data_IF_784123380369
#
_entry.id   IF_784123380369
#
_cell.length_a   1.000
_cell.length_b   1.000
_cell.length_c   1.000
_cell.angle_alpha   90.00
_cell.angle_beta   90.00
_cell.angle_gamma   90.00
#
_symmetry.space_group_name_H-M   'P 1'
#
loop_
_entity.id
_entity.type
_entity.pdbx_description
1 polymer ?
#
# COMPACT_ATOMS: atom_id res chain seq x y z
N UNK A 1 45.30 -12.22 -29.92
CA UNK A 1 44.73 -10.77 -28.96
C UNK A 1 45.36 -10.93 -27.70
N UNK A 2 46.51 -9.93 -27.45
CA UNK A 2 46.98 -10.19 -26.34
C UNK A 2 46.59 -9.47 -25.47
N UNK A 3 46.66 -9.76 -23.97
CA UNK A 3 46.07 -9.07 -22.68
C UNK A 3 46.45 -7.07 -22.55
N UNK A 4 47.71 -6.55 -23.43
CA UNK A 4 48.17 -5.55 -23.45
C UNK A 4 47.45 -5.06 -24.72
N UNK A 5 46.83 -5.62 -25.48
CA UNK A 5 46.05 -4.88 -26.72
C UNK A 5 44.59 -4.35 -26.19
N UNK A 6 44.19 -5.25 -25.18
CA UNK A 6 42.69 -4.67 -24.75
C UNK A 6 42.83 -3.27 -23.69
N UNK A 7 43.80 -3.00 -23.05
CA UNK A 7 44.18 -2.25 -22.12
C UNK A 7 43.90 -0.88 -22.67
N UNK A 8 44.75 -0.84 -24.17
CA UNK A 8 44.88 0.67 -24.79
C UNK A 8 43.58 0.59 -25.60
N UNK A 9 42.74 -0.43 -26.09
CA UNK A 9 40.89 0.20 -26.23
C UNK A 9 40.25 0.59 -25.36
N UNK A 10 40.50 0.21 -23.81
CA UNK A 10 40.01 0.46 -22.64
C UNK A 10 40.01 1.84 -22.43
N UNK A 11 41.40 2.16 -22.60
CA UNK A 11 42.03 3.83 -22.41
C UNK A 11 41.28 4.74 -23.71
N UNK A 12 40.75 4.17 -24.84
CA UNK A 12 40.21 5.06 -26.00
C UNK A 12 38.79 5.48 -25.89
N UNK A 13 38.44 4.39 -24.89
CA UNK A 13 36.78 4.22 -24.73
C UNK A 13 36.09 5.36 -23.39
N UNK A 14 36.95 5.29 -22.59
CA UNK A 14 37.11 6.31 -21.18
C UNK A 14 36.90 7.95 -21.72
N UNK A 15 37.49 8.23 -22.90
CA UNK A 15 37.60 9.93 -22.97
C UNK A 15 36.38 10.35 -24.22
N UNK A 16 35.55 9.54 -24.70
CA UNK A 16 34.62 9.51 -24.98
C UNK A 16 33.23 9.53 -24.59
N UNK A 17 33.21 8.98 -23.33
CA UNK A 17 32.17 8.82 -22.47
C UNK A 17 31.69 9.78 -21.43
N UNK A 18 33.01 10.36 -20.83
CA UNK A 18 32.80 11.32 -19.51
C UNK A 18 31.95 12.74 -20.13
N UNK A 19 32.55 12.89 -21.61
CA UNK A 19 31.97 14.05 -21.45
C UNK A 19 30.13 14.23 -22.01
N UNK A 20 29.75 13.21 -22.49
CA UNK A 20 28.19 13.37 -22.55
C UNK A 20 27.45 12.69 -21.32
N UNK A 21 27.97 12.36 -19.98
CA UNK A 21 27.54 12.30 -18.77
C UNK A 21 27.64 13.62 -18.13
N UNK A 22 28.53 14.17 -18.68
CA UNK A 22 28.45 16.20 -17.77
C UNK A 22 27.74 16.87 -18.29
N UNK A 23 27.46 16.65 -19.37
CA UNK A 23 26.21 18.10 -20.09
C UNK A 23 24.81 17.84 -19.26
N UNK A 24 24.89 16.52 -19.45
CA UNK A 24 23.08 16.37 -18.98
C UNK A 24 22.97 16.71 -17.18
N UNK A 25 24.22 17.27 -16.56
CA UNK A 25 24.03 17.79 -15.15
C UNK A 25 24.67 19.11 -15.14
N UNK A 26 24.99 19.41 -16.03
CA UNK A 26 25.74 21.19 -15.91
C UNK A 26 24.12 22.16 -15.84
N UNK A 27 23.20 21.97 -16.46
CA UNK A 27 21.71 22.42 -16.55
C UNK A 27 21.09 22.41 -15.44
N UNK A 28 21.10 21.03 -14.34
CA UNK A 28 20.41 21.24 -12.89
C UNK A 28 20.92 21.89 -11.84
N UNK A 29 22.04 22.82 -11.49
CA UNK A 29 22.74 23.42 -10.60
C UNK A 29 22.67 25.11 -11.30
N UNK A 30 23.02 24.46 -12.76
CA UNK A 30 22.40 26.43 -12.99
C UNK A 30 21.40 26.66 -12.47
N UNK A 31 21.17 27.73 -11.84
CA UNK A 31 20.02 28.80 -12.31
C UNK A 31 20.30 29.79 -12.96
N UNK A 32 19.70 29.33 -13.97
CA UNK A 32 19.13 30.01 -15.29
C UNK A 32 18.45 30.92 -14.38
N UNK A 33 18.64 32.24 -14.13
CA UNK A 33 17.51 33.36 -14.22
C UNK A 33 16.32 33.11 -15.27
N UNK A 34 15.45 33.09 -14.63
CA UNK A 34 14.51 33.15 -14.91
C UNK A 34 14.72 34.61 -16.00
N UNK A 35 14.07 34.62 -17.10
CA UNK A 35 14.13 35.71 -18.10
C UNK A 35 13.96 36.73 -17.32
N UNK A 36 14.59 37.81 -17.21
CA UNK A 36 14.68 39.18 -17.11
C UNK A 36 13.44 39.85 -17.90
N UNK A 37 12.42 39.14 -18.45
CA UNK A 37 11.36 40.11 -19.04
C UNK A 37 10.06 39.27 -18.39
N UNK A 38 10.16 39.11 -16.66
CA UNK A 38 9.21 39.00 -15.76
C UNK A 38 9.21 39.88 -14.68
N UNK A 39 8.46 40.77 -14.77
CA UNK A 39 7.99 41.33 -13.32
C UNK A 39 8.72 40.96 -12.20
N UNK A 40 9.39 41.58 -11.50
CA UNK A 40 9.91 40.63 -9.96
C UNK A 40 8.66 40.44 -9.25
N UNK A 41 8.14 39.52 -9.01
CA UNK A 41 6.56 39.05 -8.45
C UNK A 41 7.32 39.33 -6.65
N UNK A 42 6.70 40.60 -6.11
CA UNK A 42 7.12 41.14 -4.73
C UNK A 42 6.10 40.36 -4.00
N UNK A 43 4.86 39.28 -4.42
CA UNK A 43 4.31 38.49 -3.93
C UNK A 43 5.04 37.46 -3.06
N UNK A 44 5.49 36.99 -1.73
CA UNK A 44 5.83 35.51 -1.26
C UNK A 44 4.77 34.82 -1.84
N UNK A 45 3.75 34.56 -2.26
CA UNK A 45 2.25 34.10 -2.11
C UNK A 45 2.10 33.22 -0.30
N UNK A 46 0.45 32.31 -0.53
CA UNK A 46 0.68 31.78 0.64
C UNK A 46 1.03 30.59 0.56
N UNK A 47 0.98 29.77 1.77
CA UNK A 47 1.02 27.86 1.47
C UNK A 47 -0.12 28.03 2.37
N UNK A 48 -1.18 27.14 1.46
CA UNK A 48 -2.34 26.82 1.71
C UNK A 48 -2.03 25.03 1.78
N UNK A 49 -3.05 24.74 3.13
CA UNK A 49 -3.35 23.68 3.18
C UNK A 49 -3.71 22.93 2.39
N UNK A 50 -3.28 21.70 1.67
CA UNK A 50 -4.22 20.74 0.97
C UNK A 50 -3.83 19.09 0.86
N UNK A 51 -4.76 18.41 0.28
CA UNK A 51 -4.77 17.06 0.82
C UNK A 51 -4.09 16.74 -0.04
N UNK A 52 -2.72 15.22 -0.29
CA UNK A 52 -2.89 14.50 -0.92
C UNK A 52 -3.98 13.34 -1.64
N UNK A 53 -3.93 13.94 -2.84
CA UNK A 53 -4.70 13.04 -4.15
C UNK A 53 -4.88 12.20 -4.43
N UNK A 54 -3.12 11.21 -4.30
CA UNK A 54 -2.51 10.11 -4.91
C UNK A 54 -3.49 9.60 -4.13
N UNK A 55 -4.16 8.18 -4.57
CA UNK A 55 -4.80 7.09 -4.19
C UNK A 55 -4.13 5.98 -3.60
N UNK A 56 -3.18 6.31 -2.38
CA UNK A 56 -2.40 5.52 -2.26
C UNK A 56 -2.82 5.14 -0.07
N UNK A 57 -3.75 5.78 -0.14
CA UNK A 57 -4.45 5.27 1.88
C UNK A 57 -3.54 5.89 2.66
N UNK A 58 -2.51 6.96 2.25
CA UNK A 58 -1.74 7.69 3.10
C UNK A 58 -2.19 8.90 3.56
N UNK A 59 -3.21 9.28 2.85
CA UNK A 59 -3.60 11.00 2.73
C UNK A 59 -2.50 11.70 3.27
N UNK A 60 -1.40 11.61 2.61
CA UNK A 60 -0.10 12.59 2.99
C UNK A 60 -0.79 13.94 3.09
N UNK A 61 -0.02 14.89 3.77
CA UNK A 61 -0.27 16.42 3.87
C UNK A 61 0.79 17.38 3.07
N UNK A 62 0.30 17.85 1.72
CA UNK A 62 0.95 18.81 1.24
C UNK A 62 0.64 20.36 1.36
N UNK A 63 1.43 21.28 1.53
CA UNK A 63 0.98 22.91 1.62
C UNK A 63 1.17 22.85 -0.18
N UNK A 64 0.53 23.77 -0.52
CA UNK A 64 0.60 24.58 -2.04
C UNK A 64 0.77 25.89 -1.53
N UNK A 65 2.13 26.48 -2.37
CA UNK A 65 2.47 27.84 -2.62
C UNK A 65 1.47 28.47 -3.47
N UNK A 66 0.53 29.16 -2.94
CA UNK A 66 -0.29 30.11 -4.17
C UNK A 66 0.33 31.43 -4.67
N UNK A 67 0.18 32.05 -5.64
CA UNK A 67 0.63 33.14 -6.37
C UNK A 67 -0.03 33.69 -7.04
N UNK A 68 -0.60 34.64 -7.05
CA UNK A 68 -1.28 35.12 -7.82
C UNK A 68 -2.47 34.51 -8.48
N UNK A 69 -3.43 33.65 -7.76
CA UNK A 69 -4.18 32.49 -7.47
C UNK A 69 -3.85 31.18 -8.23
N UNK A 70 -2.45 31.26 -8.62
CA UNK A 70 -2.12 29.96 -9.25
C UNK A 70 -0.68 29.32 -8.23
N UNK A 71 -1.10 27.47 -8.08
CA UNK A 71 -0.16 26.55 -7.60
C UNK A 71 1.19 27.18 -8.26
N UNK A 72 2.03 27.56 -7.59
CA UNK A 72 3.33 27.29 -8.41
C UNK A 72 4.48 26.17 -7.85
N UNK A 73 4.17 26.51 -6.37
CA UNK A 73 4.81 24.66 -5.68
C UNK A 73 4.16 24.24 -4.98
N UNK A 74 4.54 22.63 -4.43
CA UNK A 74 3.82 22.06 -3.80
C UNK A 74 5.02 20.94 -2.59
N UNK A 75 4.74 22.06 -1.99
CA UNK A 75 5.85 21.35 -0.30
C UNK A 75 4.82 20.50 0.56
N UNK A 76 5.56 20.23 1.86
CA UNK A 76 5.02 19.68 2.51
C UNK A 76 5.21 20.26 4.27
N UNK A 77 4.41 19.63 5.45
CA UNK A 77 4.15 20.14 6.37
C UNK A 77 5.38 20.48 6.75
N UNK A 78 5.11 22.24 7.35
CA UNK A 78 6.45 22.91 8.54
C UNK A 78 5.78 23.34 9.38
N UNK A 79 4.31 23.16 9.76
CA UNK A 79 3.70 24.10 11.19
C UNK A 79 4.68 24.22 12.03
N UNK A 80 5.09 22.86 12.82
CA UNK A 80 5.67 22.76 14.19
C UNK A 80 6.98 22.08 13.29
N UNK A 81 7.80 21.94 14.68
CA UNK A 81 9.46 21.64 14.44
C UNK A 81 8.82 19.91 14.92
N UNK A 82 9.91 19.78 13.73
CA UNK A 82 10.34 18.18 13.63
C UNK A 82 10.43 17.38 14.77
N UNK A 83 9.48 16.32 15.29
CA UNK A 83 10.32 15.67 16.25
C UNK A 83 9.72 14.40 16.28
N UNK A 84 10.18 13.00 16.72
CA UNK A 84 9.86 11.49 16.45
C UNK A 84 8.42 11.46 17.53
N UNK A 85 8.04 12.68 18.26
CA UNK A 85 6.97 12.29 19.11
C UNK A 85 5.82 13.33 18.19
N UNK A 86 6.06 14.24 17.79
CA UNK A 86 5.27 15.12 17.00
C UNK A 86 5.45 15.46 15.43
N UNK A 87 5.37 14.83 14.59
CA UNK A 87 6.64 14.52 13.49
C UNK A 87 5.71 15.04 12.30
N UNK A 88 6.26 15.57 11.79
CA UNK A 88 5.78 16.68 10.43
C UNK A 88 5.26 15.68 9.57
N UNK A 89 4.01 15.76 9.27
CA UNK A 89 3.49 15.12 7.89
C UNK A 89 3.97 15.35 6.83
N UNK A 90 4.39 14.03 6.02
CA UNK A 90 5.44 13.92 5.11
C UNK A 90 4.92 13.95 3.48
N UNK A 91 4.62 14.89 3.10
CA UNK A 91 4.44 14.65 1.54
C UNK A 91 5.63 13.65 0.68
N UNK A 92 5.10 12.62 -0.28
CA UNK A 92 6.14 12.50 -0.90
C UNK A 92 6.07 12.83 -1.58
N UNK A 93 7.16 12.21 -2.91
CA UNK A 93 7.69 12.36 -4.05
C UNK A 93 5.94 12.79 -5.06
N UNK A 94 4.92 11.72 -5.26
CA UNK A 94 4.31 11.24 -6.06
C UNK A 94 3.00 12.51 -5.72
N UNK A 95 3.01 12.50 -4.27
CA UNK A 95 2.42 13.96 -3.55
C UNK A 95 2.56 15.11 -3.99
N UNK A 96 4.22 15.68 -4.19
CA UNK A 96 4.49 16.44 -4.80
C UNK A 96 4.09 17.10 -6.20
N UNK A 97 3.71 15.84 -6.86
CA UNK A 97 3.67 15.88 -8.23
C UNK A 97 2.43 16.21 -9.03
N UNK A 98 1.95 16.18 -7.66
CA UNK A 98 0.56 16.14 -8.26
C UNK A 98 -0.14 18.08 -8.68
N UNK A 99 0.72 19.24 -8.77
CA UNK A 99 0.30 20.02 -9.68
C UNK A 99 0.56 19.65 -10.63
N UNK A 100 0.97 18.75 -11.52
CA UNK A 100 0.71 17.90 -13.17
C UNK A 100 -0.48 17.55 -13.25
N UNK A 101 -0.94 17.05 -12.48
CA UNK A 101 -2.47 16.67 -12.60
C UNK A 101 -3.67 18.31 -12.73
N UNK A 102 -3.33 18.88 -12.02
CA UNK A 102 -4.05 20.37 -11.82
C UNK A 102 -4.21 20.85 -12.82
N UNK A 103 -3.54 21.11 -13.45
CA UNK A 103 -2.77 21.90 -15.04
C UNK A 103 -2.56 21.06 -16.05
N UNK A 104 -2.96 19.70 -15.84
CA UNK A 104 -2.61 18.65 -17.17
C UNK A 104 -3.36 19.36 -18.46
N UNK A 105 -3.07 18.92 -19.48
CA UNK A 105 -3.95 19.66 -20.85
C UNK A 105 -4.84 18.87 -21.28
N UNK A 106 -4.87 17.31 -20.90
CA UNK A 106 -5.64 16.57 -20.91
C UNK A 106 -6.90 16.60 -19.67
N UNK A 107 -6.37 17.42 -19.17
CA UNK A 107 -7.79 17.57 -17.68
C UNK A 107 -9.23 17.75 -18.08
N UNK A 108 -10.27 16.90 -18.10
CA UNK A 108 -11.79 17.15 -18.43
C UNK A 108 -12.16 18.17 -17.64
N UNK A 109 -12.47 19.64 -18.46
CA UNK A 109 -12.91 20.71 -17.84
C UNK A 109 -14.43 21.71 -17.90
N UNK A 110 -15.34 20.48 -18.54
CA UNK A 110 -16.90 20.22 -18.84
C UNK A 110 -17.46 19.43 -18.62
N UNK A 111 -18.92 19.30 -18.27
CA UNK A 111 -19.55 18.46 -18.27
C UNK A 111 -19.39 17.61 -20.25
N UNK A 112 -19.46 16.06 -20.24
CA UNK A 112 -19.61 15.79 -21.53
C UNK A 112 -20.37 14.98 -21.73
N UNK A 113 -21.19 15.12 -22.82
CA UNK A 113 -22.02 14.33 -23.31
C UNK A 113 -21.69 13.08 -24.53
N UNK A 114 -21.75 11.58 -24.46
CA UNK A 114 -21.99 10.86 -25.90
C UNK A 114 -22.89 11.65 -26.70
N UNK A 115 -22.30 12.15 -27.89
CA UNK A 115 -22.71 12.56 -28.72
C UNK A 115 -23.90 11.95 -29.56
N UNK A 116 -23.91 10.65 -29.22
CA UNK A 116 -24.94 9.82 -30.13
C UNK A 116 -26.25 8.98 -29.31
N UNK A 117 -25.35 9.58 -27.73
CA UNK A 117 -26.04 8.84 -26.68
C UNK A 117 -27.82 10.21 -26.17
N UNK A 118 -28.96 8.88 -26.09
CA UNK A 118 -30.33 9.79 -25.45
C UNK A 118 -30.61 9.14 -24.56
N UNK A 119 -30.80 9.51 -23.78
CA UNK A 119 -31.95 9.22 -22.82
C UNK A 119 -33.72 8.17 -23.00
N UNK A 120 -33.68 7.25 -22.09
CA UNK A 120 -34.23 6.56 -22.72
C UNK A 120 -34.21 4.75 -22.28
N UNK A 121 -32.75 4.56 -22.32
CA UNK A 121 -32.47 3.09 -22.28
C UNK A 121 -32.21 2.28 -23.80
N UNK A 122 -32.09 1.44 -23.89
CA UNK A 122 -32.09 0.13 -25.29
C UNK A 122 -31.29 0.85 -26.21
N UNK A 123 -31.96 1.04 -27.69
CA UNK A 123 -31.33 1.53 -29.21
C UNK A 123 -30.72 2.79 -28.92
N UNK A 124 -31.68 3.58 -27.52
CA UNK A 124 -31.67 5.30 -27.50
C UNK A 124 -30.13 5.39 -26.87
N UNK A 125 -29.71 4.26 -26.06
CA UNK A 125 -27.91 4.24 -25.25
C UNK A 125 -27.20 4.15 -26.40
N UNK A 126 -27.21 3.96 -27.27
CA UNK A 126 -26.76 3.62 -28.86
C UNK A 126 -25.11 2.44 -28.30
N UNK A 127 -25.08 1.33 -28.02
CA UNK A 127 -24.52 0.89 -26.73
C UNK A 127 -23.44 0.20 -27.95
N UNK A 128 -23.30 -0.05 -28.89
CA UNK A 128 -22.57 -0.15 -29.56
C UNK A 128 -21.34 1.24 -30.36
N UNK A 129 -21.23 1.92 -30.12
CA UNK A 129 -21.00 3.03 -29.94
C UNK A 129 -20.11 2.94 -28.79
N UNK A 130 -20.06 2.48 -28.12
CA UNK A 130 -19.27 2.54 -26.71
C UNK A 130 -17.89 2.59 -26.61
N UNK A 131 -16.98 3.04 -26.65
CA UNK A 131 -15.10 2.78 -26.79
C UNK A 131 -15.14 3.81 -28.08
N UNK A 132 -16.01 3.99 -29.35
CA UNK A 132 -15.60 4.79 -30.32
C UNK A 132 -16.80 6.06 -30.44
N UNK A 133 -17.31 6.32 -29.64
CA UNK A 133 -18.32 7.59 -30.19
C UNK A 133 -17.41 8.84 -30.13
N UNK A 134 -18.55 9.81 -30.31
CA UNK A 134 -17.59 11.22 -30.23
C UNK A 134 -18.17 11.88 -28.88
N UNK A 135 -17.75 12.97 -28.38
CA UNK A 135 -18.40 13.32 -27.21
C UNK A 135 -18.43 15.10 -27.53
N UNK A 136 -19.69 15.62 -26.71
CA UNK A 136 -19.92 17.02 -26.90
C UNK A 136 -20.02 17.36 -25.68
N UNK A 137 -19.83 18.49 -25.46
CA UNK A 137 -20.18 19.81 -24.39
C UNK A 137 -21.40 19.99 -24.01
N UNK A 138 -21.38 19.47 -23.03
CA UNK A 138 -23.17 20.17 -22.07
C UNK A 138 -23.17 21.01 -20.73
N UNK A 139 -24.06 21.96 -20.67
CA UNK A 139 -24.25 22.53 -19.26
C UNK A 139 -24.03 21.19 -18.43
N UNK A 140 -23.89 21.87 -16.50
CA UNK A 140 -23.97 21.49 -15.52
C UNK A 140 -25.27 20.90 -15.40
N UNK A 141 -26.36 21.97 -15.62
CA UNK A 141 -27.72 21.57 -15.65
C UNK A 141 -28.05 20.59 -16.00
N UNK A 142 -27.73 20.64 -17.86
CA UNK A 142 -28.11 19.37 -18.56
C UNK A 142 -27.90 18.11 -17.94
N UNK A 143 -26.42 17.80 -17.38
CA UNK A 143 -25.81 16.81 -17.22
C UNK A 143 -26.72 16.20 -15.69
N UNK A 144 -26.61 16.97 -14.97
CA UNK A 144 -27.62 16.66 -13.79
C UNK A 144 -28.56 16.25 -13.87
N UNK A 145 -29.77 17.20 -14.81
CA UNK A 145 -31.61 16.64 -15.14
C UNK A 145 -30.64 15.05 -16.27
N UNK A 146 -30.13 14.82 -16.81
CA UNK A 146 -29.93 13.99 -17.67
C UNK A 146 -29.60 12.72 -16.69
N UNK A 147 -28.38 12.62 -15.74
CA UNK A 147 -28.02 11.48 -15.02
C UNK A 147 -29.39 11.32 -13.40
N UNK A 148 -30.04 12.32 -13.03
CA UNK A 148 -31.13 12.57 -12.25
C UNK A 148 -32.46 11.51 -13.08
N UNK A 149 -32.81 12.13 -14.20
CA UNK A 149 -33.70 11.87 -15.03
C UNK A 149 -33.51 9.99 -15.41
N UNK A 150 -32.61 9.81 -16.09
CA UNK A 150 -32.47 8.26 -15.89
C UNK A 150 -32.02 7.16 -14.35
N UNK A 151 -31.46 7.95 -13.30
CA UNK A 151 -31.66 6.87 -11.98
C UNK A 151 -32.83 6.88 -11.88
N UNK A 152 -34.05 8.18 -11.97
CA UNK A 152 -35.35 8.11 -11.34
C UNK A 152 -36.12 6.99 -12.65
N UNK A 153 -35.79 7.00 -13.96
CA UNK A 153 -36.35 6.23 -15.09
C UNK A 153 -35.78 4.46 -14.64
N UNK A 154 -34.70 4.23 -14.43
CA UNK A 154 -34.08 2.95 -13.99
C UNK A 154 -34.79 2.81 -12.86
N UNK A 155 -34.71 2.80 -11.82
CA UNK A 155 -35.80 2.94 -10.40
C UNK A 155 -36.96 2.54 -11.23
N UNK A 156 -37.87 3.23 -11.39
CA UNK A 156 -39.33 2.89 -11.60
C UNK A 156 -39.49 1.68 -12.59
N UNK A 157 -38.05 1.44 -13.63
CA UNK A 157 -38.69 0.49 -14.83
C UNK A 157 -38.59 -1.13 -13.85
N UNK A 158 -37.21 -0.56 -13.18
CA UNK A 158 -36.36 -2.25 -12.87
C UNK A 158 -36.21 -2.06 -11.61
N UNK A 159 -36.78 -1.39 -10.67
CA UNK A 159 -36.28 -1.24 -9.09
C UNK A 159 -34.63 -0.76 -8.62
N UNK A 160 -34.64 -0.62 -7.68
CA UNK A 160 -33.30 -0.78 -7.28
C UNK A 160 -32.37 -1.28 -7.58
N UNK A 161 -32.32 -3.34 -8.14
CA UNK A 161 -31.20 -3.56 -8.36
C UNK A 161 -30.92 -3.47 -9.85
N UNK A 162 -31.92 -2.44 -10.77
CA UNK A 162 -31.35 -2.27 -12.06
C UNK A 162 -30.35 -0.94 -12.07
N UNK A 163 -30.09 -0.56 -10.70
CA UNK A 163 -27.82 0.45 -10.70
C UNK A 163 -27.31 -0.57 -10.23
N UNK A 164 -26.11 -0.40 -11.12
CA UNK A 164 -24.99 -1.08 -9.89
C UNK A 164 -24.36 0.06 -9.58
N UNK A 165 -23.74 0.20 -8.53
CA UNK A 165 -22.49 0.99 -7.63
C UNK A 165 -21.59 0.14 -7.55
N UNK A 166 -20.44 0.37 -8.55
CA UNK A 166 -19.38 -0.53 -8.74
C UNK A 166 -18.60 0.45 -7.04
N UNK A 167 -17.93 -0.64 -6.69
CA UNK A 167 -16.94 -0.36 -5.66
C UNK A 167 -16.35 -0.94 -4.83
N UNK A 168 -16.73 -1.78 -3.37
CA UNK A 168 -16.31 -2.07 -2.53
C UNK A 168 -15.18 -0.90 -1.51
N UNK A 169 -14.19 -0.41 -1.91
CA UNK A 169 -13.60 0.39 -1.15
C UNK A 169 -13.84 1.86 -1.07
N UNK A 170 -14.29 1.80 -2.57
CA UNK A 170 -14.81 3.86 -2.71
C UNK A 170 -16.01 4.09 -2.11
N UNK A 171 -16.77 3.12 -1.77
CA UNK A 171 -17.70 2.97 -1.07
C UNK A 171 -17.70 3.19 0.77
N UNK A 172 -16.70 2.82 0.91
CA UNK A 172 -16.60 3.12 2.10
C UNK A 172 -15.36 4.08 2.70
N UNK A 173 -14.75 4.43 1.78
CA UNK A 173 -13.93 5.28 1.85
C UNK A 173 -13.34 7.03 1.12
N UNK A 174 -14.32 7.09 -0.38
CA UNK A 174 -14.39 8.15 -1.31
C UNK A 174 -15.93 8.66 -1.49
N UNK A 175 -16.32 7.48 -1.88
CA UNK A 175 -18.02 7.72 -2.77
C UNK A 175 -19.25 7.96 -1.82
N UNK A 176 -18.85 8.33 -0.77
CA UNK A 176 -19.58 8.31 0.50
C UNK A 176 -21.33 8.81 -0.10
N UNK A 177 -21.11 10.26 -0.10
CA UNK A 177 -22.44 10.83 -1.03
C UNK A 177 -23.28 10.48 -2.16
N UNK A 178 -22.66 9.11 -2.76
CA UNK A 178 -22.84 8.57 -4.13
C UNK A 178 -24.14 7.39 -3.29
N UNK A 179 -22.80 6.84 -2.61
CA UNK A 179 -23.61 5.89 -1.87
C UNK A 179 -24.90 5.82 -0.88
N UNK A 180 -24.87 7.06 -0.12
CA UNK A 180 -26.01 7.93 0.96
C UNK A 180 -27.01 8.23 -0.21
N UNK A 181 -27.06 8.71 -0.83
CA UNK A 181 -28.11 8.86 -2.41
C UNK A 181 -28.49 8.08 -2.79
N UNK A 182 -27.85 6.89 -2.96
CA UNK A 182 -28.38 5.38 -3.40
C UNK A 182 -29.31 4.40 -2.21
N UNK A 183 -28.70 5.04 -1.33
CA UNK A 183 -29.42 4.22 0.25
C UNK A 183 -30.87 5.25 0.49
N UNK A 184 -30.36 6.22 0.26
CA UNK A 184 -31.94 7.15 0.78
C UNK A 184 -33.29 6.67 -0.43
N UNK A 185 -32.79 6.39 -1.82
CA UNK A 185 -33.72 6.02 -2.82
C UNK A 185 -34.16 4.50 -2.57
N UNK A 186 -33.45 3.92 -1.70
CA UNK A 186 -34.12 2.26 -1.13
C UNK A 186 -33.24 1.45 -1.69
N UNK A 187 -31.62 1.67 -1.94
CA UNK A 187 -30.50 1.39 -1.78
C UNK A 187 -30.26 1.15 -3.38
N UNK A 188 -29.17 0.14 -4.05
CA UNK A 188 -28.86 -0.62 -5.60
C UNK A 188 -28.12 -1.83 -5.60
N UNK A 189 -27.94 -2.41 -6.18
CA UNK A 189 -27.18 -3.40 -6.55
C UNK A 189 -25.44 -2.90 -6.18
N UNK A 190 -25.24 -3.93 -5.26
CA UNK A 190 -23.88 -3.46 -4.84
C UNK A 190 -22.80 -4.78 -5.48
N UNK A 191 -21.18 -4.59 -5.16
CA UNK A 191 -20.17 -5.17 -5.53
C UNK A 191 -19.71 -5.85 -4.40
N UNK A 192 -20.01 -7.33 -4.24
CA UNK A 192 -18.81 -8.18 -3.16
C UNK A 192 -17.81 -8.13 -3.50
N UNK A 193 -16.77 -8.12 -2.31
CA UNK A 193 -15.46 -7.95 -2.09
C UNK A 193 -14.45 -6.64 -2.77
N UNK A 194 -13.26 -6.78 -2.71
CA UNK A 194 -12.36 -5.55 -2.56
C UNK A 194 -11.17 -6.03 -3.82
N UNK A 195 -10.90 -5.08 -5.02
CA UNK A 195 -9.64 -4.81 -5.40
C UNK A 195 -8.36 -4.89 -4.70
N UNK A 196 -8.17 -4.58 -3.03
CA UNK A 196 -7.63 -4.36 -2.57
C UNK A 196 -7.41 -4.75 -1.24
N UNK A 197 -8.18 -4.97 -0.56
CA UNK A 197 -8.37 -5.41 1.00
C UNK A 197 -9.45 -6.39 0.64
N UNK A 198 -9.80 -7.17 0.06
CA UNK A 198 -10.62 -8.16 -0.25
C UNK A 198 -10.32 -9.28 1.13
N UNK A 199 -8.93 -9.53 1.29
CA UNK A 199 -8.80 -10.64 2.37
C UNK A 199 -8.65 -10.20 3.70
N UNK A 200 -8.50 -8.78 4.25
CA UNK A 200 -8.50 -8.14 5.06
C UNK A 200 -9.86 -7.79 5.64
N UNK A 201 -11.01 -7.55 4.81
CA UNK A 201 -12.06 -7.09 5.50
C UNK A 201 -13.01 -8.79 5.73
N UNK A 202 -12.54 -9.71 5.28
CA UNK A 202 -12.29 -11.26 6.31
C UNK A 202 -11.65 -11.38 7.46
N UNK A 203 -10.27 -10.64 7.90
CA UNK A 203 -9.83 -11.10 9.09
C UNK A 203 -10.69 -10.69 10.16
N UNK A 204 -11.50 -10.14 10.54
CA UNK A 204 -12.33 -9.51 11.04
C UNK A 204 -13.04 -10.87 11.93
N UNK A 205 -13.75 -11.59 11.37
CA UNK A 205 -14.49 -12.78 11.34
C UNK A 205 -13.56 -14.20 11.64
N UNK A 206 -12.23 -14.12 11.24
CA UNK A 206 -11.55 -15.10 11.69
C UNK A 206 -11.02 -15.07 12.85
N UNK A 207 -10.02 -13.80 13.33
CA UNK A 207 -9.60 -13.51 14.51
C UNK A 207 -10.11 -12.47 15.41
N UNK A 208 -11.46 -11.90 15.36
CA UNK A 208 -11.57 -11.41 15.98
C UNK A 208 -11.25 -10.26 15.97
N UNK A 209 -10.26 -9.40 15.46
CA UNK A 209 -9.91 -7.71 15.39
C UNK A 209 -10.37 -7.45 13.93
N UNK A 210 -10.93 -6.11 13.67
CA UNK A 210 -11.01 -5.42 12.92
C UNK A 210 -9.16 -5.06 12.50
N UNK A 211 -9.40 -4.08 11.62
CA UNK A 211 -7.92 -3.01 11.00
C UNK A 211 -7.68 -2.32 12.42
N UNK A 212 -8.04 -2.74 13.71
CA UNK A 212 -7.26 -2.65 14.82
C UNK A 212 -5.70 -2.72 15.15
N UNK A 213 -4.69 -1.70 15.04
CA UNK A 213 -3.33 -2.16 15.23
C UNK A 213 -3.07 -1.07 16.33
N UNK A 214 -1.73 -1.44 16.48
CA UNK A 214 -0.63 -0.47 17.48
C UNK A 214 -0.28 0.76 16.78
N UNK A 215 -0.35 1.79 17.76
CA UNK A 215 0.01 2.91 17.00
C UNK A 215 0.76 3.32 16.60
N UNK A 216 1.83 3.61 15.23
CA UNK A 216 2.65 3.59 14.84
C UNK A 216 3.61 4.57 15.30
N UNK A 217 3.38 5.15 16.41
CA UNK A 217 4.68 5.51 17.38
C UNK A 217 4.85 4.76 18.65
N UNK A 218 4.23 3.31 18.49
CA UNK A 218 4.60 2.23 19.60
C UNK A 218 5.33 1.32 18.63
N UNK A 219 5.49 1.54 17.54
CA UNK A 219 6.31 0.73 16.99
C UNK A 219 8.32 1.04 16.99
N UNK A 220 8.33 2.24 17.85
CA UNK A 220 9.45 2.25 18.31
C UNK A 220 10.05 1.59 19.68
N UNK A 221 9.08 0.82 20.23
CA UNK A 221 9.14 0.33 21.54
C UNK A 221 9.49 -1.37 21.19
N UNK A 222 9.14 -1.73 20.16
CA UNK A 222 9.35 -3.07 19.50
C UNK A 222 11.15 -3.56 19.25
N UNK A 223 11.80 -4.80 19.81
CA UNK A 223 12.91 -5.01 19.78
C UNK A 223 13.02 -5.54 17.99
N UNK A 224 11.98 -5.79 17.16
CA UNK A 224 12.06 -6.65 16.01
C UNK A 224 11.37 -5.98 15.20
N UNK A 225 11.13 -5.47 14.01
CA UNK A 225 10.34 -5.49 12.96
C UNK A 225 9.94 -6.32 11.76
N UNK A 226 9.28 -7.35 11.60
CA UNK A 226 9.08 -8.03 10.51
C UNK A 226 8.70 -7.53 9.02
N UNK A 227 9.28 -7.32 8.60
CA UNK A 227 8.44 -6.55 6.75
C UNK A 227 7.98 -7.88 5.91
N UNK A 228 7.10 -8.17 6.10
CA UNK A 228 6.44 -9.57 5.18
C UNK A 228 5.75 -8.27 4.44
N UNK A 229 6.28 -8.72 2.87
CA UNK A 229 5.88 -8.24 1.72
C UNK A 229 5.43 -7.04 1.81
N UNK A 230 6.70 -5.84 2.51
CA UNK A 230 5.90 -4.91 2.75
C UNK A 230 6.90 -3.28 2.33
N UNK A 231 6.53 -2.92 1.37
CA UNK A 231 7.79 -2.13 0.74
C UNK A 231 7.04 -0.37 0.66
N UNK A 232 6.83 0.17 1.97
CA UNK A 232 6.29 1.61 1.89
C UNK A 232 7.32 2.60 0.80
N UNK A 233 8.43 1.88 1.08
CA UNK A 233 9.47 3.18 0.20
C UNK A 233 9.10 3.55 -1.47
N UNK A 234 8.52 2.22 -1.40
CA UNK A 234 7.68 2.38 -2.65
C UNK A 234 6.36 2.65 -3.22
N UNK A 235 5.34 1.92 -2.08
CA UNK A 235 3.84 2.08 -2.48
C UNK A 235 3.54 3.00 -1.90
N UNK A 236 4.12 3.35 -0.43
CA UNK A 236 3.54 4.46 0.52
C UNK A 236 4.42 5.13 1.03
N UNK A 237 5.31 5.84 0.26
CA UNK A 237 6.13 6.26 0.71
C UNK A 237 6.21 8.16 1.61
N UNK A 238 6.66 8.74 1.99
CA UNK A 238 6.71 9.49 2.84
C UNK A 238 7.08 9.38 4.12
N UNK A 239 5.54 9.42 4.97
CA UNK A 239 5.40 9.09 6.48
C UNK A 239 5.60 7.95 6.70
N UNK A 240 5.12 6.25 6.64
CA UNK A 240 5.50 5.39 6.94
C UNK A 240 7.17 5.38 6.94
N UNK A 241 8.02 5.58 5.97
CA UNK A 241 9.33 5.40 5.84
C UNK A 241 9.68 6.38 6.78
N UNK A 242 9.34 7.57 7.54
CA UNK A 242 9.77 8.44 8.12
C UNK A 242 9.57 7.31 9.39
N UNK A 243 8.25 7.18 9.74
CA UNK A 243 8.37 6.34 11.00
C UNK A 243 9.30 5.45 11.11
N UNK A 244 9.56 4.34 10.08
CA UNK A 244 10.57 3.22 10.15
C UNK A 244 11.58 4.13 10.27
N UNK A 245 12.25 4.96 9.89
CA UNK A 245 13.72 5.29 10.52
C UNK A 245 13.59 5.78 11.64
N UNK A 246 12.69 6.28 12.58
CA UNK A 246 12.70 6.39 13.51
C UNK A 246 12.60 5.30 14.51
N UNK A 247 11.89 3.97 14.21
CA UNK A 247 12.83 2.69 15.02
C UNK A 247 13.83 2.06 15.01
N UNK A 248 14.02 2.72 13.67
CA UNK A 248 15.84 2.15 13.40
C UNK A 248 17.08 3.04 14.20
N UNK A 249 16.58 4.06 14.38
CA UNK A 249 17.14 5.16 14.96
C UNK A 249 16.95 5.14 16.39
N UNK A 250 16.29 4.27 17.26
CA UNK A 250 15.57 3.78 18.27
C UNK A 250 16.27 2.18 18.46
N UNK A 251 17.11 1.88 17.59
CA UNK A 251 17.39 0.65 17.43
C UNK A 251 16.90 -0.60 17.13
N UNK A 252 15.84 -0.32 16.92
CA UNK A 252 14.67 -1.34 16.27
C UNK A 252 15.33 -2.61 15.12
N UNK A 253 15.00 -3.74 15.41
CA UNK A 253 16.05 -4.68 14.07
C UNK A 253 14.84 -4.82 12.89
N UNK A 254 15.48 -4.70 11.49
CA UNK A 254 14.46 -4.90 10.65
C UNK A 254 14.60 -5.91 9.58
N UNK A 255 13.63 -7.70 9.89
CA UNK A 255 13.80 -8.50 9.00
C UNK A 255 12.93 -8.68 7.98
N UNK A 256 13.48 -8.85 6.87
CA UNK A 256 12.26 -9.02 5.12
C UNK A 256 11.95 -9.71 4.70
N UNK A 257 10.75 -10.14 4.86
CA UNK A 257 10.83 -11.67 4.09
C UNK A 257 9.76 -11.26 2.70
N UNK A 258 10.26 -11.13 1.63
CA UNK A 258 9.65 -10.88 0.39
C UNK A 258 10.89 -11.38 -0.93
N UNK A 259 9.72 -12.00 -1.74
CA UNK A 259 10.29 -12.38 -3.52
C UNK A 259 10.93 -11.45 -3.91
N UNK A 260 11.03 -10.50 -3.63
CA UNK A 260 12.09 -9.38 -4.43
C UNK A 260 12.82 -8.34 -3.20
N UNK A 261 13.97 -8.16 -3.78
CA UNK A 261 15.03 -7.16 -2.34
C UNK A 261 14.78 -5.18 -2.71
N UNK A 262 13.46 -5.13 -2.43
CA UNK A 262 12.86 -4.28 -2.26
C UNK A 262 13.73 -3.20 -1.74
N UNK A 263 13.28 -1.91 -2.16
CA UNK A 263 13.41 -0.21 -1.71
C UNK A 263 13.27 0.32 -0.34
N UNK A 264 12.26 -0.47 0.36
CA UNK A 264 12.63 -0.51 1.82
C UNK A 264 13.35 -1.66 2.35
N UNK A 265 13.28 -2.69 1.70
CA UNK A 265 14.44 -4.02 2.27
C UNK A 265 15.72 -3.08 2.71
N UNK A 266 16.16 -2.25 1.54
CA UNK A 266 17.83 -1.89 1.25
C UNK A 266 18.03 -0.84 1.89
N UNK A 267 16.81 -0.16 2.51
CA UNK A 267 16.85 1.20 3.00
C UNK A 267 17.11 0.51 4.87
N UNK A 268 16.47 -0.06 5.43
CA UNK A 268 16.29 -1.22 6.60
C UNK A 268 16.57 -1.73 6.90
N UNK A 269 16.55 -2.61 6.00
CA UNK A 269 16.82 -4.09 6.70
C UNK A 269 18.10 -4.78 7.20
N UNK A 270 18.52 -5.42 8.40
CA UNK A 270 19.28 -5.83 8.82
C UNK A 270 19.55 -7.30 8.22
N UNK A 271 18.27 -7.81 7.75
CA UNK A 271 18.29 -9.24 7.43
C UNK A 271 16.92 -9.44 6.43
N UNK A 272 17.58 -10.23 4.78
CA UNK A 272 16.41 -10.35 3.93
C UNK A 272 16.36 -11.64 3.49
N UNK A 273 15.33 -12.29 4.01
CA UNK A 273 14.75 -14.19 3.43
C UNK A 273 13.75 -13.76 2.57
N UNK A 274 13.73 -14.57 1.44
CA UNK A 274 13.97 -14.41 -0.16
C UNK A 274 12.80 -15.48 0.39
N UNK A 275 11.45 -15.31 -0.55
CA UNK A 275 9.86 -16.95 -0.30
C UNK A 275 9.78 -16.72 -1.75
N UNK A 276 9.26 -17.90 -2.07
CA UNK A 276 8.78 -18.12 -3.47
C UNK A 276 6.76 -17.32 -3.42
N UNK A 277 6.34 -16.09 -4.84
CA UNK A 277 5.02 -15.95 -4.36
C UNK A 277 4.12 -16.67 -4.07
N UNK A 278 3.17 -16.26 -2.49
CA UNK A 278 2.47 -17.43 -2.82
C UNK A 278 2.55 -18.76 -2.26
N UNK A 279 3.49 -18.47 -1.24
CA UNK A 279 3.91 -19.60 -0.32
C UNK A 279 4.32 -19.30 1.21
N UNK A 280 3.72 -18.40 1.54
CA UNK A 280 3.98 -17.57 2.79
C UNK A 280 3.01 -18.48 4.39
N UNK A 281 2.08 -18.80 3.76
CA UNK A 281 1.75 -20.01 4.84
C UNK A 281 2.15 -20.99 4.85
N UNK A 282 2.87 -21.75 4.59
CA UNK A 282 3.81 -22.73 4.33
C UNK A 282 4.92 -22.31 5.18
N UNK A 283 5.72 -21.04 5.06
CA UNK A 283 6.68 -20.66 6.13
C UNK A 283 6.16 -19.84 7.20
N UNK A 284 5.12 -19.91 7.25
CA UNK A 284 4.11 -19.57 8.60
C UNK A 284 4.34 -20.58 9.52
N UNK A 285 3.76 -21.69 8.44
CA UNK A 285 3.76 -23.06 9.45
C UNK A 285 4.52 -23.71 9.87
N UNK A 286 5.63 -23.53 9.03
CA UNK A 286 6.85 -23.74 9.41
C UNK A 286 7.83 -23.60 10.62
N UNK A 287 7.28 -21.98 10.59
CA UNK A 287 7.79 -21.13 11.65
C UNK A 287 6.88 -21.35 13.13
N UNK A 288 5.44 -22.08 13.28
CA UNK A 288 4.78 -22.29 14.15
C UNK A 288 5.18 -23.90 14.69
N UNK A 289 5.73 -24.55 13.79
CA UNK A 289 6.06 -25.83 14.24
C UNK A 289 7.16 -25.83 15.09
N UNK A 290 8.31 -24.98 14.61
CA UNK A 290 9.65 -24.39 15.66
C UNK A 290 8.98 -24.23 17.21
N UNK A 291 8.37 -22.96 16.88
CA UNK A 291 7.71 -22.66 18.30
C UNK A 291 7.40 -23.54 19.36
N UNK A 292 5.84 -24.37 18.67
CA UNK A 292 5.48 -25.20 19.28
C UNK A 292 6.43 -26.30 19.94
N UNK A 293 7.61 -26.59 19.06
CA UNK A 293 8.02 -27.86 19.10
C UNK A 293 9.57 -27.40 19.99
N UNK A 294 9.53 -26.19 19.99
CA UNK A 294 11.00 -26.05 21.14
C UNK A 294 10.79 -24.84 21.80
N UNK A 295 9.53 -25.15 21.92
CA UNK A 295 8.87 -24.00 23.43
C UNK A 295 9.38 -24.67 24.49
N UNK A 296 9.87 -23.64 25.70
CA UNK A 296 10.13 -24.28 27.14
C UNK A 296 10.14 -23.48 27.60
N UNK A 297 8.35 -23.63 28.72
CA UNK A 297 7.89 -22.62 29.36
C UNK A 297 9.83 -21.43 30.29
N UNK A 298 9.71 -23.09 30.89
CA UNK A 298 11.00 -22.35 32.03
C UNK A 298 12.13 -22.19 31.28
N UNK A 299 12.85 -22.61 30.03
CA UNK A 299 14.16 -22.58 29.77
C UNK A 299 14.39 -21.92 28.20
N UNK A 300 13.24 -21.57 27.78
CA UNK A 300 13.19 -21.08 26.36
C UNK A 300 11.48 -21.36 25.94
N UNK A 301 11.24 -20.06 26.47
CA UNK A 301 10.17 -19.38 26.23
C UNK A 301 9.67 -18.84 25.08
N UNK A 302 9.02 -19.38 24.32
CA UNK A 302 9.04 -19.01 22.92
C UNK A 302 7.50 -18.65 22.19
N UNK A 303 6.58 -19.33 23.10
CA UNK A 303 5.01 -19.24 23.28
C UNK A 303 4.46 -18.21 24.32
N UNK A 304 3.36 -17.27 24.38
CA UNK A 304 2.71 -16.68 25.21
C UNK A 304 1.58 -17.36 25.25
N UNK A 305 1.74 -18.22 26.07
CA UNK A 305 0.45 -19.08 26.67
C UNK A 305 -0.30 -18.56 27.28
N UNK A 306 -0.17 -17.67 28.19
CA UNK A 306 -1.16 -16.85 28.85
C UNK A 306 -2.68 -16.05 27.40
N UNK A 307 -1.77 -15.45 26.31
CA UNK A 307 -2.56 -14.89 25.28
C UNK A 307 -3.30 -15.89 24.51
N UNK A 308 -2.46 -17.14 24.87
CA UNK A 308 -3.69 -18.70 23.68
C UNK A 308 -4.77 -18.91 24.76
N UNK A 309 -4.20 -19.07 26.00
CA UNK A 309 -5.76 -19.66 26.83
C UNK A 309 -6.52 -18.34 27.13
N UNK A 310 -6.36 -16.99 27.08
CA UNK A 310 -7.29 -15.90 27.30
C UNK A 310 -7.67 -15.25 26.05
N UNK A 311 -7.45 -15.19 25.22
CA UNK A 311 -7.37 -14.89 24.06
C UNK A 311 -7.97 -15.80 22.21
N UNK A 312 -7.33 -17.02 22.78
CA UNK A 312 -8.16 -17.99 21.09
C UNK A 312 -8.76 -18.81 21.68
N UNK A 313 -9.57 -19.59 20.58
CA UNK A 313 -10.06 -20.57 20.64
C UNK A 313 -9.50 -21.58 19.56
N UNK A 314 -10.12 -23.08 19.66
CA UNK A 314 -8.95 -24.09 18.73
C UNK A 314 -7.61 -23.97 18.89
N UNK A 315 -6.90 -23.74 19.71
CA UNK A 315 -5.14 -23.89 19.43
C UNK A 315 -5.26 -25.13 19.93
N UNK A 316 -5.11 -26.22 21.13
CA UNK A 316 -5.01 -27.26 20.78
C UNK A 316 -6.52 -27.60 21.65
N UNK A 317 -6.43 -29.53 22.16
CA UNK A 317 -7.33 -29.75 22.50
C UNK A 317 -8.57 -29.24 23.40
N UNK A 318 -7.61 -28.56 24.36
CA UNK A 318 -8.28 -28.00 25.33
C UNK A 318 -9.15 -26.59 25.40
N UNK A 319 -8.42 -26.25 23.94
CA UNK A 319 -9.32 -24.91 23.49
C UNK A 319 -10.16 -24.93 22.59
N UNK A 320 -10.56 -26.37 22.29
CA UNK A 320 -11.76 -26.73 21.09
C UNK A 320 -13.23 -26.29 21.75
N UNK A 321 -13.66 -25.34 21.44
CA UNK A 321 -15.28 -24.96 21.60
C UNK A 321 -16.28 -26.47 21.64
N UNK A 322 -17.26 -26.52 22.43
CA UNK A 322 -18.19 -27.22 22.93
C UNK A 322 -18.95 -28.12 21.48
N UNK A 323 -18.54 -29.38 21.81
CA UNK A 323 -18.93 -30.54 20.68
C UNK A 323 -18.29 -30.23 18.85
N UNK A 324 -17.03 -29.64 19.06
CA UNK A 324 -15.92 -29.95 17.86
C UNK A 324 -15.15 -30.93 18.20
N UNK A 325 -14.90 -31.52 17.06
CA UNK A 325 -13.66 -32.81 17.42
C UNK A 325 -12.33 -32.43 17.71
N UNK A 326 -12.02 -32.80 19.00
CA UNK A 326 -10.66 -32.50 19.80
C UNK A 326 -9.70 -32.35 18.52
N UNK A 327 -9.83 -33.37 17.46
CA UNK A 327 -8.41 -33.42 16.94
C UNK A 327 -8.46 -32.43 15.80
N UNK A 328 -9.12 -31.70 15.52
CA UNK A 328 -9.24 -30.80 14.80
C UNK A 328 -8.88 -29.15 15.02
N UNK A 329 -7.83 -29.27 16.10
CA UNK A 329 -7.55 -28.31 16.61
C UNK A 329 -5.77 -27.69 15.84
N UNK A 330 -5.55 -26.67 15.80
CA UNK A 330 -4.45 -26.33 14.90
C UNK A 330 -3.28 -26.81 15.10
N UNK A 331 -2.69 -26.71 16.54
CA UNK A 331 -1.62 -27.70 17.05
C UNK A 331 -1.29 -29.31 16.28
N UNK A 332 -2.29 -29.32 16.66
CA UNK A 332 -2.24 -31.25 15.68
C UNK A 332 -2.26 -31.11 14.18
N UNK A 333 -2.76 -29.85 13.63
CA UNK A 333 -2.27 -29.78 12.41
C UNK A 333 -1.17 -29.47 12.00
N UNK A 334 -0.50 -28.50 12.38
CA UNK A 334 1.00 -27.83 12.54
C UNK A 334 2.18 -29.32 12.85
N UNK A 335 1.66 -29.76 14.05
CA UNK A 335 2.63 -30.98 14.54
C UNK A 335 2.35 -32.72 13.62
N UNK A 336 1.37 -32.49 12.67
CA UNK A 336 0.77 -33.45 11.82
C UNK A 336 0.39 -34.69 12.87
N UNK A 337 -0.02 -34.54 14.00
CA UNK A 337 -0.94 -35.78 14.22
C UNK A 337 -2.05 -35.55 14.37
N UNK A 338 -2.86 -34.52 13.39
CA UNK A 338 -4.04 -34.68 12.47
C UNK A 338 -3.94 -35.52 11.22
N UNK A 339 -3.10 -35.04 10.20
CA UNK A 339 -3.03 -35.38 8.99
C UNK A 339 -1.30 -36.14 8.49
N UNK A 340 -0.91 -36.77 9.55
CA UNK A 340 0.21 -37.30 9.05
C UNK A 340 1.48 -36.91 8.70
N UNK A 341 1.79 -35.46 8.53
CA UNK A 341 2.39 -35.07 7.64
C UNK A 341 3.13 -33.48 8.81
N UNK A 342 4.12 -33.35 9.85
CA UNK A 342 4.38 -32.91 10.10
C UNK A 342 4.74 -31.28 9.29
N UNK A 343 4.46 -29.77 10.09
CA UNK A 343 5.09 -28.75 9.40
C UNK A 343 6.34 -28.32 9.55
N UNK A 344 7.49 -29.40 9.37
CA UNK A 344 8.46 -29.42 9.78
C UNK A 344 9.41 -27.37 8.83
N UNK A 345 10.72 -27.23 9.22
CA UNK A 345 11.30 -26.26 8.67
C UNK A 345 11.86 -26.67 7.23
N UNK A 346 11.88 -27.94 7.03
CA UNK A 346 12.00 -28.75 6.03
C UNK A 346 11.17 -28.54 4.98
N UNK A 347 9.98 -29.36 5.72
CA UNK A 347 8.39 -29.30 5.20
C UNK A 347 8.52 -28.26 4.03
N UNK A 348 8.17 -26.79 5.10
CA UNK A 348 8.31 -25.57 4.14
C UNK A 348 9.23 -25.34 3.90
N UNK A 349 10.59 -25.44 3.77
CA UNK A 349 11.39 -24.99 2.69
C UNK A 349 11.41 -25.56 1.53
N UNK A 350 11.03 -26.83 1.26
CA UNK A 350 10.66 -27.61 -0.28
C UNK A 350 9.37 -26.98 -0.83
N UNK A 351 8.43 -26.18 -0.14
CA UNK A 351 7.72 -25.44 -0.69
C UNK A 351 7.96 -23.89 -0.85
N UNK A 352 7.98 -23.10 -0.19
CA UNK A 352 8.40 -21.86 0.25
C UNK A 352 9.72 -21.47 -0.34
N UNK A 353 10.72 -22.32 -0.41
CA UNK A 353 11.98 -22.18 -1.22
C UNK A 353 13.01 -21.42 -0.04
N UNK A 354 12.50 -21.04 0.59
CA UNK A 354 13.39 -20.60 2.16
C UNK A 354 14.12 -21.68 2.69
N UNK A 355 15.17 -21.40 3.09
CA UNK A 355 16.26 -22.53 3.74
C UNK A 355 15.64 -22.79 5.08
N UNK A 356 15.50 -24.24 5.76
CA UNK A 356 14.79 -24.51 6.55
C UNK A 356 15.12 -23.73 8.00
N UNK A 357 16.91 -23.86 8.54
CA UNK A 357 17.50 -22.62 9.16
C UNK A 357 17.00 -21.56 9.45
N UNK A 358 17.03 -20.88 7.98
CA UNK A 358 16.12 -19.33 7.82
C UNK A 358 14.75 -18.86 8.79
N UNK A 359 13.70 -20.47 8.43
CA UNK A 359 12.82 -19.95 8.52
C UNK A 359 12.56 -20.75 10.55
N UNK A 360 13.70 -21.54 10.76
CA UNK A 360 14.23 -21.84 12.36
C UNK A 360 14.65 -20.60 13.24
N UNK A 361 15.71 -19.80 12.46
CA UNK A 361 16.29 -18.81 13.24
C UNK A 361 15.24 -17.06 13.34
N UNK A 362 14.25 -17.31 12.34
CA UNK A 362 13.36 -16.12 12.31
C UNK A 362 12.13 -16.43 13.33
N UNK A 363 12.08 -17.76 13.62
CA UNK A 363 10.69 -18.43 14.90
C UNK A 363 11.67 -18.09 15.96
N UNK A 364 12.56 -18.60 16.21
CA UNK A 364 13.45 -19.05 17.12
C UNK A 364 14.04 -16.81 18.00
N UNK A 365 13.82 -16.27 17.23
CA UNK A 365 14.97 -15.32 17.50
C UNK A 365 16.06 -15.05 17.39
N UNK A 366 16.26 -16.15 17.48
CA UNK A 366 18.16 -16.50 17.59
C UNK A 366 18.99 -15.83 16.00
N UNK A 367 18.09 -15.22 15.35
CA UNK A 367 18.83 -14.71 13.93
C UNK A 367 20.63 -13.86 14.10
N UNK A 368 21.10 -14.91 13.58
CA UNK A 368 22.54 -15.30 13.72
C UNK A 368 23.24 -13.44 13.46
N UNK A 369 21.85 -12.69 12.71
CA UNK A 369 22.65 -11.05 12.58
C UNK A 369 22.11 -10.27 13.64
N UNK A 370 21.33 -10.62 14.53
CA UNK A 370 20.24 -9.27 15.63
C UNK A 370 21.10 -9.46 16.90
N UNK A 371 22.29 -10.72 17.21
CA UNK A 371 22.93 -10.58 18.40
C UNK A 371 23.69 -9.23 18.32
N UNK A 372 22.80 -8.10 19.46
CA UNK A 372 23.68 -6.85 19.62
C UNK A 372 25.38 -6.67 19.95
N UNK A 373 25.96 -6.02 19.30
CA UNK A 373 27.40 -5.60 20.05
C UNK A 373 27.22 -5.12 21.31
#
# INVERSE_FOLDING_TARGET
MSRRSLLKWAGLATVGSAALGATGCVGFNEKTPISDTGDVDENPGEWIPCSCWVDCGSKGFNKALVKNGEVVRLGTDKSHEDSPDCPQLRGCARGRSLRGMIFGADRIKYPMKRKNWQPGGGEAAHGELRGRDEWERISWDEALDLIAGEIERILDTYGNEGILLPGGVPQRMGDVEIGRLMYIKGGCLEQTGAVSSGAWTEMAKLIGMPEEQNDRMDMRSSDVIVLWASNPAWSRAGLPNYQYLQCRDAGVKFICVDPFYTPTARALTDDYIPIRPGTDSAMLLGMAYVLISQDDPSTNPLIDWDFLERCTIGFDADHMPEGADPKDNYKDYVLGTYDGVPKTPEWASEICGTPAKDIELLASGENSHLKSN
#
